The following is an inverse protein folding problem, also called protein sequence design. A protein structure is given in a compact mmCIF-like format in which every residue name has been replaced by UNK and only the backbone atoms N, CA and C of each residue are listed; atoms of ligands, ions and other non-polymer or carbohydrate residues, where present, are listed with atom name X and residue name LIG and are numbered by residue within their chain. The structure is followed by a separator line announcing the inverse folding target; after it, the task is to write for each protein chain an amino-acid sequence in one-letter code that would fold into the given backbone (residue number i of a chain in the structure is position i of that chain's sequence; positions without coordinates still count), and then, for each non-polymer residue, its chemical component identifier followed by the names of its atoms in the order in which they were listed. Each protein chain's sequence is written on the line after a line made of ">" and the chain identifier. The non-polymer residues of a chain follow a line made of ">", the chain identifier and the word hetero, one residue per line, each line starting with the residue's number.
data_IF_392654911217
#
_entry.id   IF_392654911217
#
_cell.length_a   1.000
_cell.length_b   1.000
_cell.length_c   1.000
_cell.angle_alpha   90.00
_cell.angle_beta   90.00
_cell.angle_gamma   90.00
#
_symmetry.space_group_name_H-M   'P 1'
#
loop_
_entity.id
_entity.type
_entity.pdbx_description
1 polymer ?
#
# COMPACT_ATOMS: atom_id res chain seq x y z
N UNK A 1 17.72 20.33 -13.55
CA UNK A 1 16.51 19.95 -13.64
C UNK A 1 16.49 19.09 -12.81
N UNK A 2 14.86 18.87 -12.48
CA UNK A 2 14.02 18.18 -11.35
C UNK A 2 15.06 16.73 -11.08
N UNK A 3 15.37 16.31 -10.01
CA UNK A 3 15.43 14.81 -9.99
C UNK A 3 14.25 13.88 -10.52
N UNK A 4 15.28 12.87 -11.02
CA UNK A 4 14.40 11.52 -11.55
C UNK A 4 13.25 11.11 -10.61
N UNK A 5 13.87 10.72 -9.55
CA UNK A 5 12.89 10.15 -8.68
C UNK A 5 12.45 11.04 -7.16
N UNK A 6 11.18 11.30 -6.81
CA UNK A 6 11.19 11.76 -5.59
C UNK A 6 10.77 10.79 -4.76
N UNK A 7 11.73 10.65 -3.65
CA UNK A 7 11.09 9.49 -2.41
C UNK A 7 10.38 10.98 -1.17
N UNK A 8 8.84 9.83 -1.06
CA UNK A 8 8.31 11.30 -0.38
C UNK A 8 7.78 9.68 1.28
N UNK A 9 8.60 10.52 2.12
CA UNK A 9 8.24 9.41 3.52
C UNK A 9 7.29 10.64 4.22
N UNK A 10 5.82 9.75 4.45
CA UNK A 10 5.29 10.01 5.65
C UNK A 10 5.76 9.93 6.82
N UNK A 11 5.26 10.86 8.10
CA UNK A 11 5.43 10.99 9.17
C UNK A 11 5.25 11.28 9.83
N UNK A 12 4.60 10.22 11.04
CA UNK A 12 3.76 10.76 12.32
C UNK A 12 4.59 10.17 13.32
N UNK A 13 5.50 10.92 14.61
CA UNK A 13 5.85 10.46 15.25
C UNK A 13 6.93 9.30 15.34
N UNK A 14 7.46 9.36 14.47
CA UNK A 14 8.10 8.32 14.11
C UNK A 14 10.13 8.35 14.42
N UNK A 15 10.20 9.23 15.28
CA UNK A 15 11.69 9.31 15.71
C UNK A 15 12.34 8.61 15.65
N UNK A 16 12.34 7.30 16.50
CA UNK A 16 12.87 5.79 16.42
C UNK A 16 13.01 5.61 15.11
N UNK A 17 12.51 5.47 14.18
CA UNK A 17 12.94 5.12 12.56
C UNK A 17 13.33 5.70 12.08
N UNK A 18 13.53 6.87 11.67
CA UNK A 18 13.90 8.12 10.55
C UNK A 18 15.52 7.85 10.89
N UNK A 19 16.21 7.78 11.71
CA UNK A 19 18.08 7.72 11.54
C UNK A 19 18.12 6.02 10.86
N UNK A 20 17.33 5.05 10.54
CA UNK A 20 17.72 3.62 9.95
C UNK A 20 17.03 3.81 8.51
N UNK A 21 15.86 4.86 8.39
CA UNK A 21 15.26 4.87 7.17
C UNK A 21 15.88 6.04 6.36
N UNK A 22 16.42 7.10 6.57
CA UNK A 22 17.31 7.90 5.72
C UNK A 22 18.61 7.36 5.94
N UNK A 23 19.30 6.81 6.87
CA UNK A 23 20.64 6.17 6.65
C UNK A 23 20.63 5.26 5.42
N UNK A 24 19.85 4.48 5.22
CA UNK A 24 19.84 3.26 4.10
C UNK A 24 19.57 3.76 2.69
N UNK A 25 18.79 5.07 2.68
CA UNK A 25 18.74 5.34 1.55
C UNK A 25 19.68 6.66 1.23
N UNK A 26 20.93 6.98 2.10
CA UNK A 26 21.99 7.84 1.86
C UNK A 26 23.01 6.34 0.89
N UNK A 27 22.90 5.39 1.16
CA UNK A 27 23.42 4.06 0.74
C UNK A 27 22.81 3.53 -0.85
N UNK A 28 22.06 4.15 -1.75
CA UNK A 28 21.54 3.89 -2.60
C UNK A 28 22.22 3.52 -3.26
N UNK A 29 22.67 3.00 -4.63
CA UNK A 29 23.22 3.03 -5.38
C UNK A 29 22.66 3.90 -6.75
N UNK A 30 21.58 4.14 -6.76
CA UNK A 30 20.96 5.19 -7.85
C UNK A 30 20.87 6.73 -7.08
N UNK A 31 21.44 7.47 -7.60
CA UNK A 31 21.58 8.99 -7.22
C UNK A 31 20.62 9.59 -7.52
N UNK A 32 20.31 9.97 -8.24
CA UNK A 32 19.28 10.59 -9.24
C UNK A 32 18.38 11.00 -8.25
N UNK A 33 17.72 11.09 -7.27
CA UNK A 33 16.79 11.29 -6.25
C UNK A 33 16.62 12.42 -5.59
N UNK A 34 15.83 12.82 -4.67
CA UNK A 34 15.91 13.71 -3.84
C UNK A 34 14.88 13.20 -2.78
N UNK A 35 15.06 13.04 -1.47
CA UNK A 35 14.25 12.96 -0.67
C UNK A 35 13.07 13.98 0.30
N UNK A 36 12.21 13.47 0.36
CA UNK A 36 10.88 14.38 0.88
C UNK A 36 10.32 13.60 2.35
N UNK A 37 10.74 14.03 3.21
CA UNK A 37 10.08 14.07 4.82
C UNK A 37 8.72 14.67 4.60
N UNK A 38 7.39 14.14 4.64
CA UNK A 38 6.08 14.82 5.40
C UNK A 38 5.67 14.43 6.67
N UNK A 39 6.15 15.58 7.59
CA UNK A 39 6.00 15.39 8.84
C UNK A 39 4.40 15.75 9.19
N UNK A 40 3.30 14.66 9.19
CA UNK A 40 2.06 15.04 9.55
C UNK A 40 1.35 15.14 11.28
N UNK A 41 2.26 16.12 11.71
CA UNK A 41 1.93 16.98 12.67
C UNK A 41 2.44 16.20 14.11
N UNK A 42 3.55 15.66 13.85
CA UNK A 42 4.24 14.99 15.37
C UNK A 42 4.48 15.89 16.43
N UNK A 43 4.93 15.40 17.67
CA UNK A 43 5.11 15.82 18.77
C UNK A 43 6.01 15.40 19.32
N UNK A 44 6.72 14.82 18.73
CA UNK A 44 8.19 14.00 18.85
C UNK A 44 9.29 14.53 18.48
N UNK A 45 10.42 14.45 18.85
CA UNK A 45 11.26 15.20 18.12
C UNK A 45 12.02 14.51 16.91
N UNK A 46 11.07 13.93 15.87
CA UNK A 46 11.24 13.71 14.66
C UNK A 46 11.65 15.05 13.90
N UNK A 47 11.04 16.26 13.19
CA UNK A 47 11.70 17.14 12.93
C UNK A 47 12.79 17.52 13.22
N UNK A 48 12.98 17.95 14.42
CA UNK A 48 14.45 18.47 15.01
C UNK A 48 15.58 17.35 14.62
N UNK A 49 15.69 16.13 14.41
CA UNK A 49 16.21 14.72 14.28
C UNK A 49 16.43 14.92 12.78
N UNK A 50 15.79 14.93 11.86
CA UNK A 50 15.87 14.88 10.65
C UNK A 50 16.53 16.12 10.45
N UNK A 51 16.22 17.46 10.50
CA UNK A 51 16.90 18.59 10.23
C UNK A 51 18.58 18.83 10.86
N UNK A 52 18.57 18.12 12.29
CA UNK A 52 20.23 18.12 12.34
C UNK A 52 20.71 16.82 11.50
N UNK A 53 20.36 15.44 11.80
CA UNK A 53 21.11 14.71 11.00
C UNK A 53 21.75 14.63 9.72
N UNK A 54 20.21 14.64 8.95
CA UNK A 54 19.73 14.94 7.69
C UNK A 54 19.92 16.09 6.92
N UNK A 55 20.27 16.85 6.65
CA UNK A 55 20.54 18.34 6.05
C UNK A 55 19.93 18.37 4.74
N UNK A 56 20.34 17.36 3.98
CA UNK A 56 19.97 17.00 2.44
C UNK A 56 18.48 16.68 2.41
N UNK A 57 17.89 16.55 3.34
CA UNK A 57 16.36 15.87 3.30
C UNK A 57 15.24 16.88 3.24
N UNK A 58 14.73 17.50 2.65
CA UNK A 58 13.39 18.65 2.65
C UNK A 58 12.50 17.85 3.48
N UNK A 59 12.22 18.70 5.02
CA UNK A 59 11.16 18.43 5.89
C UNK A 59 10.05 19.46 5.45
N UNK A 60 8.80 18.47 4.99
CA UNK A 60 7.31 19.55 4.69
C UNK A 60 6.41 19.22 5.90
N UNK A 61 6.86 20.17 7.14
CA UNK A 61 6.19 19.65 8.31
C UNK A 61 3.83 20.34 8.14
N UNK A 62 3.27 19.45 8.33
CA UNK A 62 1.74 19.63 7.98
C UNK A 62 1.26 20.27 9.06
N UNK A 63 0.23 21.37 9.62
CA UNK A 63 -0.33 21.99 10.09
C UNK A 63 -1.14 21.48 11.10
N UNK A 64 -1.60 20.32 10.94
CA UNK A 64 -2.48 19.05 11.51
C UNK A 64 -2.36 17.75 10.70
N UNK A 65 -2.89 16.68 12.02
CA UNK A 65 -2.81 15.34 11.84
C UNK A 65 -3.60 15.07 10.31
N UNK A 66 -3.66 15.04 9.00
CA UNK A 66 -4.31 14.37 8.00
C UNK A 66 -4.40 13.12 7.46
N UNK A 67 -3.58 12.75 8.36
CA UNK A 67 -3.43 11.32 7.93
C UNK A 67 -2.55 10.92 6.61
N UNK A 68 -2.38 9.26 6.64
CA UNK A 68 -1.12 9.15 5.63
C UNK A 68 -1.57 9.10 3.94
N UNK A 69 -2.96 9.38 3.68
CA UNK A 69 -3.54 9.54 2.27
C UNK A 69 -2.71 11.46 1.82
N UNK A 70 -2.94 12.05 2.61
CA UNK A 70 -2.66 13.52 2.51
C UNK A 70 -1.42 13.77 3.17
N UNK A 71 -0.92 13.27 4.02
CA UNK A 71 0.69 13.16 3.82
C UNK A 71 1.52 13.11 2.59
N UNK A 72 1.11 11.69 1.96
CA UNK A 72 1.92 11.77 0.86
C UNK A 72 1.52 12.49 -0.40
N UNK A 73 0.46 13.09 -0.48
CA UNK A 73 -0.58 13.85 -1.31
C UNK A 73 0.29 15.09 -1.27
N UNK A 74 0.55 15.64 -0.40
CA UNK A 74 1.23 16.83 0.16
C UNK A 74 3.14 16.64 -0.77
N UNK A 75 3.37 15.38 0.06
CA UNK A 75 5.16 15.25 -0.60
C UNK A 75 4.82 14.85 -2.44
N UNK A 76 3.77 14.41 -2.78
CA UNK A 76 3.57 14.69 -4.44
C UNK A 76 3.88 15.76 -4.90
N UNK A 77 2.58 16.32 -4.81
CA UNK A 77 2.26 17.86 -5.03
C UNK A 77 3.60 18.50 -4.72
N UNK A 78 4.82 18.50 -3.40
CA UNK A 78 5.79 19.43 -3.41
C UNK A 78 6.99 18.67 -4.64
N UNK A 79 6.86 17.65 -5.49
CA UNK A 79 8.18 17.55 -6.30
C UNK A 79 7.17 17.52 -8.02
N UNK A 80 8.45 17.56 -9.01
CA UNK A 80 8.40 17.11 -9.92
C UNK A 80 8.58 16.36 -10.84
N UNK A 81 9.40 15.56 -9.82
CA UNK A 81 10.38 13.96 -10.56
C UNK A 81 9.17 13.23 -11.37
N UNK A 82 9.65 12.59 -12.32
CA UNK A 82 9.34 11.97 -13.31
C UNK A 82 8.59 10.31 -12.49
N UNK A 83 8.95 10.01 -11.44
CA UNK A 83 8.63 8.74 -10.37
C UNK A 83 8.57 9.38 -8.77
N UNK A 84 8.16 9.02 -8.29
CA UNK A 84 7.29 9.03 -6.96
C UNK A 84 7.84 7.70 -6.24
N UNK A 85 8.80 7.48 -5.34
CA UNK A 85 8.92 6.62 -4.79
C UNK A 85 7.83 6.97 -3.02
N UNK A 86 7.20 5.98 -2.82
CA UNK A 86 6.55 6.11 -1.72
C UNK A 86 7.46 4.92 -0.42
N UNK A 87 7.85 5.74 0.60
CA UNK A 87 8.47 4.85 1.48
C UNK A 87 8.05 4.76 2.76
N UNK A 88 7.53 4.02 3.88
CA UNK A 88 7.19 3.91 5.36
C UNK A 88 8.54 4.98 5.88
N UNK A 89 8.44 4.92 6.83
CA UNK A 89 9.53 5.70 8.06
C UNK A 89 10.01 4.53 8.88
N UNK A 90 9.08 3.41 8.46
CA UNK A 90 9.59 2.12 9.70
C UNK A 90 10.06 0.96 8.64
N UNK A 91 11.57 1.82 7.69
CA UNK A 91 11.43 0.97 7.16
C UNK A 91 13.28 0.87 6.88
N UNK A 92 13.95 -0.33 6.28
CA UNK A 92 15.22 -0.21 6.13
C UNK A 92 15.22 -0.53 4.38
N UNK A 93 15.75 0.06 3.42
CA UNK A 93 15.92 -0.21 2.15
C UNK A 93 17.50 -0.77 1.90
N UNK A 94 17.70 -2.07 0.44
CA UNK A 94 18.30 -2.41 0.26
C UNK A 94 19.48 -1.30 -0.78
N UNK A 95 20.44 -1.27 -0.31
CA UNK A 95 21.25 -0.65 -1.63
C UNK A 95 20.48 -0.26 -2.68
N UNK A 96 20.29 -1.38 -3.51
CA UNK A 96 19.58 -2.08 -5.15
C UNK A 96 18.11 -1.31 -5.35
N UNK A 97 17.63 -0.90 -4.16
CA UNK A 97 16.43 -0.79 -3.91
C UNK A 97 15.22 0.27 -5.04
N UNK A 98 16.17 1.63 -4.77
CA UNK A 98 15.26 2.26 -6.48
C UNK A 98 16.21 1.98 -7.54
N UNK A 99 17.38 1.73 -7.53
CA UNK A 99 18.04 1.54 -9.20
C UNK A 99 17.41 -0.07 -9.55
N UNK A 100 16.50 -0.90 -9.04
CA UNK A 100 16.18 -2.19 -9.15
C UNK A 100 14.21 -1.37 -9.92
N UNK A 101 14.07 -0.66 -9.18
CA UNK A 101 12.48 0.02 -9.39
C UNK A 101 12.86 1.05 -10.76
N UNK A 102 13.62 1.77 -10.68
CA UNK A 102 13.94 2.81 -12.11
C UNK A 102 14.08 1.72 -13.35
N UNK A 103 15.02 0.52 -13.34
CA UNK A 103 15.00 0.16 -14.35
C UNK A 103 14.02 -0.79 -14.79
N UNK A 104 13.56 -1.33 -14.04
CA UNK A 104 11.95 -1.96 -14.04
C UNK A 104 10.83 -1.37 -14.85
N UNK A 105 11.22 0.20 -13.97
CA UNK A 105 10.15 1.07 -14.66
C UNK A 105 10.70 1.36 -16.24
N UNK A 106 12.04 1.53 -16.75
CA UNK A 106 12.56 2.22 -17.96
C UNK A 106 11.72 0.62 -18.87
N UNK A 107 11.88 -0.59 -18.22
CA UNK A 107 11.99 -2.33 -19.23
C UNK A 107 10.16 -2.47 -19.24
N UNK A 108 9.20 -1.60 -18.35
CA UNK A 108 8.15 -1.82 -18.63
C UNK A 108 6.81 -0.39 -18.73
N UNK A 109 7.03 0.17 -19.63
CA UNK A 109 6.37 1.37 -20.13
C UNK A 109 4.74 0.99 -19.62
N UNK A 110 4.42 -0.12 -20.10
CA UNK A 110 2.78 -0.76 -19.58
C UNK A 110 2.27 -0.47 -18.16
N UNK A 111 3.57 -0.59 -17.40
CA UNK A 111 3.44 -0.70 -15.71
C UNK A 111 3.36 0.78 -15.46
N UNK A 112 2.25 1.08 -14.26
CA UNK A 112 2.33 2.63 -13.76
C UNK A 112 2.61 2.59 -12.27
N UNK A 113 2.22 1.41 -11.58
CA UNK A 113 2.95 1.17 -10.23
C UNK A 113 4.13 0.01 -10.08
N UNK A 114 5.10 0.33 -9.29
CA UNK A 114 6.15 -0.73 -9.16
C UNK A 114 6.19 -1.48 -7.66
N UNK A 115 5.80 -2.68 -7.27
CA UNK A 115 5.57 -2.76 -5.85
C UNK A 115 7.08 -3.88 -5.40
N UNK A 116 7.47 -3.16 -4.28
CA UNK A 116 9.05 -4.59 -3.68
C UNK A 116 8.54 -5.51 -3.40
N UNK A 117 9.70 -5.54 -2.76
CA UNK A 117 9.82 -7.12 -1.94
C UNK A 117 10.09 -6.86 -0.69
N UNK A 118 8.98 -7.12 -0.07
CA UNK A 118 9.03 -6.53 1.77
C UNK A 118 9.65 -7.60 2.65
N UNK A 119 10.59 -7.56 3.17
CA UNK A 119 10.85 -8.62 4.07
C UNK A 119 10.80 -8.22 5.81
N UNK A 120 10.67 -9.19 6.18
CA UNK A 120 10.46 -8.50 7.76
C UNK A 120 12.03 -8.00 8.33
N UNK A 121 11.39 -6.84 9.30
CA UNK A 121 13.07 -6.24 9.64
C UNK A 121 13.73 -7.13 10.59
N UNK A 122 13.03 -8.16 12.04
CA UNK A 122 13.95 -8.43 12.51
C UNK A 122 13.80 -9.88 12.06
N UNK A 123 13.28 -10.64 11.13
CA UNK A 123 12.99 -12.20 10.92
C UNK A 123 13.54 -11.81 9.12
N UNK A 124 14.23 -11.40 8.80
CA UNK A 124 14.76 -11.19 7.18
C UNK A 124 14.24 -12.61 6.16
N UNK A 125 14.48 -13.51 6.86
CA UNK A 125 13.82 -14.86 6.09
C UNK A 125 12.36 -14.89 5.90
N UNK A 126 11.56 -14.26 6.90
CA UNK A 126 9.82 -14.00 6.40
C UNK A 126 9.64 -13.05 5.28
N UNK A 127 8.98 -13.09 4.73
CA UNK A 127 8.04 -11.97 3.69
C UNK A 127 6.95 -10.92 4.89
N UNK A 128 7.31 -9.25 4.75
CA UNK A 128 6.39 -8.97 5.13
C UNK A 128 5.18 -8.50 3.41
N UNK A 129 5.48 -8.77 2.82
CA UNK A 129 5.12 -8.17 1.41
C UNK A 129 5.73 -9.05 -0.16
N UNK A 130 4.85 -9.46 -1.09
CA UNK A 130 5.15 -9.40 -2.89
C UNK A 130 4.19 -8.97 -3.13
N UNK A 131 4.20 -7.25 -3.47
CA UNK A 131 2.98 -6.87 -3.97
C UNK A 131 1.52 -7.08 -3.10
N UNK A 132 0.14 -6.61 -3.65
CA UNK A 132 -1.27 -6.88 -2.60
C UNK A 132 -1.78 -7.45 -4.00
N UNK A 133 -2.96 -7.82 -3.43
CA UNK A 133 -3.91 -8.68 -3.61
C UNK A 133 -5.35 -7.80 -3.73
N UNK A 134 -6.60 -7.89 -4.12
CA UNK A 134 -7.88 -7.72 -4.00
C UNK A 134 -8.35 -8.89 -4.21
N UNK A 135 -8.97 -9.75 -3.30
CA UNK A 135 -10.03 -10.90 -3.28
C UNK A 135 -11.48 -10.23 -3.87
N UNK A 136 -11.69 -11.59 -4.12
CA UNK A 136 -13.35 -11.42 -4.99
C UNK A 136 -13.99 -11.06 -3.70
N UNK A 137 -14.08 -11.26 -2.41
CA UNK A 137 -14.41 -10.72 -1.41
C UNK A 137 -14.27 -9.08 -1.12
N UNK A 138 -13.66 -8.14 -1.76
CA UNK A 138 -13.08 -6.76 -1.59
C UNK A 138 -12.27 -6.62 0.15
N UNK A 139 -11.74 -8.36 0.00
CA UNK A 139 -10.62 -7.51 1.58
C UNK A 139 -9.32 -7.74 0.70
N UNK A 140 -8.66 -6.57 0.99
CA UNK A 140 -7.39 -6.58 0.56
C UNK A 140 -6.45 -7.50 0.99
N UNK A 141 -5.29 -7.93 0.71
CA UNK A 141 -4.79 -9.13 0.96
C UNK A 141 -3.12 -8.85 0.78
N UNK A 142 -1.79 -8.65 1.80
CA UNK A 142 -0.70 -8.47 0.97
C UNK A 142 0.01 -10.00 0.73
N UNK A 143 0.40 -10.22 -0.65
CA UNK A 143 0.71 -11.59 -0.99
C UNK A 143 2.23 -11.58 -0.18
N UNK A 144 1.84 -12.78 0.32
CA UNK A 144 3.39 -13.68 1.31
C UNK A 144 3.63 -12.92 2.12
N UNK A 145 2.83 -12.18 2.90
CA UNK A 145 2.63 -11.86 4.18
C UNK A 145 2.90 -13.21 5.50
N UNK A 146 3.71 -12.80 6.03
CA UNK A 146 3.95 -13.98 7.12
C UNK A 146 4.63 -15.45 6.62
N UNK A 147 4.97 -15.01 5.33
CA UNK A 147 5.39 -17.16 4.79
C UNK A 147 6.95 -16.93 4.78
N UNK A 148 7.48 -17.96 5.30
CA UNK A 148 9.39 -17.83 4.78
C UNK A 148 9.55 -17.64 3.44
N UNK A 149 10.77 -17.10 3.40
CA UNK A 149 11.18 -16.79 1.95
C UNK A 149 11.78 -18.12 1.59
N UNK A 150 11.47 -18.49 0.43
CA UNK A 150 11.82 -19.69 -0.05
C UNK A 150 12.45 -19.18 -1.59
N UNK A 151 12.38 -18.10 -2.25
CA UNK A 151 12.70 -17.81 -3.46
C UNK A 151 10.99 -18.20 -3.95
N UNK A 152 10.30 -18.05 -3.58
CA UNK A 152 8.94 -18.02 -4.05
C UNK A 152 7.99 -17.31 -4.49
N UNK A 153 9.19 -16.45 -4.36
CA UNK A 153 8.11 -14.78 -4.95
C UNK A 153 9.90 -14.21 -5.46
N UNK A 154 10.44 -14.91 -6.56
CA UNK A 154 11.75 -14.13 -7.06
C UNK A 154 11.88 -14.16 -8.44
N UNK A 155 10.10 -14.08 -9.00
CA UNK A 155 10.06 -13.67 -10.44
C UNK A 155 9.27 -12.52 -10.34
N UNK A 156 9.76 -11.55 -11.36
CA UNK A 156 8.71 -10.82 -11.85
C UNK A 156 7.59 -10.98 -12.46
N UNK A 157 6.39 -10.17 -11.81
CA UNK A 157 5.35 -10.60 -12.40
C UNK A 157 4.19 -9.71 -12.12
N UNK A 158 3.45 -9.76 -12.79
CA UNK A 158 2.03 -8.53 -12.71
C UNK A 158 0.94 -8.65 -11.59
N UNK A 159 1.10 -7.88 -10.44
CA UNK A 159 0.09 -8.03 -9.29
C UNK A 159 -0.59 -6.95 -9.72
N UNK A 160 -1.73 -7.13 -8.29
CA UNK A 160 -3.38 -6.26 -8.56
C UNK A 160 -2.87 -5.02 -7.97
N UNK A 161 -1.94 -4.78 -7.17
CA UNK A 161 -1.62 -3.25 -6.30
C UNK A 161 -0.11 -3.44 -6.30
N UNK A 162 -0.07 -2.39 -5.31
CA UNK A 162 1.82 -2.46 -5.01
C UNK A 162 1.49 -1.66 -3.16
N UNK A 163 1.77 -2.19 -2.14
CA UNK A 163 1.77 -1.45 -0.77
C UNK A 163 2.58 -0.41 -0.87
N UNK A 164 1.77 1.00 -0.71
CA UNK A 164 2.31 2.10 -0.57
C UNK A 164 3.68 2.73 0.63
N UNK A 165 3.42 1.19 1.39
CA UNK A 165 4.93 1.20 2.38
C UNK A 165 6.10 1.15 1.34
N UNK A 166 6.45 1.04 0.21
CA UNK A 166 7.14 1.00 -0.62
C UNK A 166 7.20 -0.21 -1.80
N UNK A 167 6.99 1.17 -3.09
CA UNK A 167 6.30 1.09 -3.81
C UNK A 167 6.86 2.85 -4.52
N UNK A 168 6.96 2.43 -6.12
CA UNK A 168 7.17 3.12 -7.39
C UNK A 168 6.15 3.71 -8.18
N UNK A 169 5.95 5.07 -8.40
CA UNK A 169 4.75 5.34 -9.52
C UNK A 169 5.03 6.26 -10.46
N UNK A 170 4.66 6.16 -11.43
CA UNK A 170 4.83 6.75 -12.83
C UNK A 170 4.00 8.07 -12.30
N UNK A 171 4.81 9.72 -12.63
CA UNK A 171 3.93 10.64 -12.19
C UNK A 171 2.71 10.63 -13.32
N UNK A 172 3.59 10.73 -14.51
CA UNK A 172 2.27 10.53 -15.33
C UNK A 172 0.69 9.59 -15.28
N UNK A 173 1.10 8.36 -14.63
CA UNK A 173 -0.23 7.67 -14.10
C UNK A 173 -0.89 8.47 -13.16
N UNK A 174 0.08 8.99 -11.49
CA UNK A 174 -0.93 9.62 -11.04
C UNK A 174 -1.46 11.01 -11.13
N UNK A 175 -1.10 11.92 -11.93
CA UNK A 175 -2.01 12.51 -12.97
C UNK A 175 -2.72 12.90 -13.62
N UNK A 176 -3.10 11.44 -14.01
CA UNK A 176 -4.08 10.65 -15.39
C UNK A 176 -4.92 10.47 -14.03
N UNK A 177 -4.78 9.38 -13.14
CA UNK A 177 -5.49 8.30 -12.33
C UNK A 177 -6.29 9.57 -10.95
N UNK A 178 -5.32 10.57 -10.90
CA UNK A 178 -5.38 11.30 -9.85
C UNK A 178 -4.54 10.97 -8.49
N UNK A 179 -4.86 11.37 -7.48
CA UNK A 179 -3.48 11.19 -6.19
C UNK A 179 -4.38 10.25 -5.45
N UNK A 180 -3.90 10.10 -4.09
CA UNK A 180 -4.60 8.89 -2.97
C UNK A 180 -5.92 9.95 -2.37
N UNK A 181 -6.45 9.25 -2.33
CA UNK A 181 -7.79 9.70 -1.70
C UNK A 181 -8.06 9.72 -0.56
N UNK A 182 -7.86 11.23 -0.18
CA UNK A 182 -8.45 11.70 1.30
C UNK A 182 -8.96 10.85 2.48
N UNK A 183 -10.10 10.52 1.81
CA UNK A 183 -11.27 10.25 2.36
C UNK A 183 -11.03 9.36 3.27
N UNK A 184 -10.02 8.27 2.62
CA UNK A 184 -9.18 7.29 3.44
C UNK A 184 -8.74 7.15 4.81
N UNK A 185 -7.65 8.48 4.71
CA UNK A 185 -6.84 8.48 5.84
C UNK A 185 -5.41 7.92 5.75
N UNK A 186 -5.94 6.45 6.36
CA UNK A 186 -4.70 5.49 6.13
C UNK A 186 -5.80 4.09 6.12
N UNK A 187 -4.98 2.97 5.54
CA UNK A 187 -5.64 1.90 5.14
C UNK A 187 -6.81 1.79 3.80
N UNK A 188 -6.26 0.81 2.95
CA UNK A 188 -6.66 0.64 1.50
C UNK A 188 -6.67 1.57 0.75
N UNK A 189 -6.21 2.78 1.18
CA UNK A 189 -5.69 3.59 0.36
C UNK A 189 -4.94 3.62 -0.89
N UNK A 190 -3.87 2.84 -0.92
CA UNK A 190 -3.33 2.14 -1.70
C UNK A 190 -3.86 1.11 -2.85
N UNK A 191 -4.58 0.23 -2.05
CA UNK A 191 -5.53 -0.73 -2.59
C UNK A 191 -6.19 0.07 -4.02
N UNK A 192 -7.02 1.36 -3.82
CA UNK A 192 -7.81 2.12 -4.01
C UNK A 192 -7.49 2.76 -4.88
N UNK A 193 -6.13 3.44 -4.85
CA UNK A 193 -5.43 4.04 -5.86
C UNK A 193 -4.79 2.46 -7.30
N UNK A 194 -4.55 1.45 -6.51
CA UNK A 194 -4.08 0.57 -7.45
C UNK A 194 -5.49 0.08 -8.70
N UNK A 195 -6.51 0.22 -8.10
CA UNK A 195 -7.74 -0.38 -8.60
C UNK A 195 -8.10 0.87 -9.72
N UNK A 196 -8.22 1.87 -9.04
CA UNK A 196 -8.07 3.11 -10.55
C UNK A 196 -6.90 2.93 -11.07
N UNK A 197 -5.83 2.89 -11.12
CA UNK A 197 -4.82 2.47 -11.98
C UNK A 197 -5.05 1.07 -13.34
N UNK A 198 -5.27 0.18 -12.68
CA UNK A 198 -5.97 -0.85 -13.44
C UNK A 198 -7.37 -0.61 -14.04
N UNK A 199 -8.23 0.18 -13.71
CA UNK A 199 -9.26 0.51 -14.41
C UNK A 199 -8.92 1.50 -15.60
N UNK A 200 -8.08 2.75 -15.27
CA UNK A 200 -7.43 3.08 -16.36
C UNK A 200 -6.32 2.11 -17.54
N UNK A 201 -5.65 1.23 -17.27
CA UNK A 201 -5.29 0.42 -17.78
C UNK A 201 -3.71 0.22 -17.57
N UNK A 202 -3.26 0.91 -16.60
CA UNK A 202 -1.64 0.74 -16.13
C UNK A 202 -1.94 -0.92 -15.41
N UNK A 203 -0.87 -1.51 -15.44
CA UNK A 203 -0.49 -2.41 -14.84
C UNK A 203 0.57 -2.05 -13.27
N UNK A 204 0.17 -3.01 -12.32
CA UNK A 204 1.22 -2.90 -10.93
C UNK A 204 2.36 -4.16 -11.32
N UNK A 205 3.47 -3.57 -11.45
CA UNK A 205 4.68 -4.63 -11.38
C UNK A 205 5.38 -5.59 -10.09
N UNK A 206 5.74 -6.36 -9.76
CA UNK A 206 6.29 -6.35 -9.15
C UNK A 206 7.47 -6.95 -8.91
N UNK A 207 8.82 -6.26 -8.50
CA UNK A 207 9.93 -6.13 -8.66
C UNK A 207 10.82 -6.81 -8.19
N UNK A 208 11.31 -8.27 -7.60
CA UNK A 208 11.83 -8.93 -6.67
C UNK A 208 13.24 -8.61 -5.94
N UNK A 209 14.06 -7.35 -7.04
CA UNK A 209 15.13 -7.42 -6.89
C UNK A 209 14.88 -6.34 -5.92
N UNK A 210 13.91 -5.22 -6.09
CA UNK A 210 13.61 -4.10 -5.16
C UNK A 210 13.25 -4.72 -3.46
N UNK A 211 14.28 -4.96 -3.08
CA UNK A 211 14.08 -5.55 -1.40
C UNK A 211 14.36 -4.10 -0.38
N UNK A 212 13.33 -4.24 0.57
CA UNK A 212 12.78 -3.42 1.38
C UNK A 212 12.84 -4.38 3.01
N UNK A 213 13.19 -3.74 3.87
CA UNK A 213 12.90 -4.61 5.77
C UNK A 213 12.53 -3.32 6.69
N UNK A 214 11.01 -4.33 6.75
CA UNK A 214 9.64 -3.58 6.94
C UNK A 214 9.79 -3.45 9.07
N UNK A 215 9.67 -2.50 9.79
CA UNK A 215 9.51 -2.85 10.98
C UNK A 215 7.96 -3.19 11.62
N UNK A 216 6.86 -3.10 10.82
CA UNK A 216 5.82 -3.71 10.56
C UNK A 216 5.12 -2.49 11.95
N UNK A 217 4.12 -2.15 11.15
CA UNK A 217 2.52 -1.79 12.45
C UNK A 217 2.92 -0.64 13.49
N UNK A 218 4.11 -0.01 13.26
CA UNK A 218 4.51 1.17 13.97
C UNK A 218 3.82 2.25 14.58
N UNK A 219 3.25 2.26 13.96
CA UNK A 219 2.36 3.94 13.86
C UNK A 219 0.53 3.08 14.67
N UNK A 220 0.01 2.34 13.93
CA UNK A 220 -1.45 2.05 14.57
C UNK A 220 -1.61 0.73 15.26
N UNK A 221 -0.29 -0.17 15.54
CA UNK A 221 -0.32 -1.39 15.85
C UNK A 221 -1.62 -2.54 14.79
N UNK A 222 -1.42 -3.62 14.53
CA UNK A 222 -1.88 -4.26 13.64
C UNK A 222 -3.28 -4.64 13.94
N UNK A 223 -4.16 -4.94 15.25
CA UNK A 223 -5.31 -4.77 15.77
C UNK A 223 -5.78 -4.02 16.54
N UNK A 224 -5.11 -2.63 16.08
CA UNK A 224 -5.53 -1.49 16.86
C UNK A 224 -7.29 -1.16 17.18
N UNK A 225 -7.92 -0.14 17.67
CA UNK A 225 -9.71 -0.04 17.57
C UNK A 225 -9.52 0.49 16.35
N UNK A 226 -8.82 1.72 15.95
CA UNK A 226 -8.44 2.82 15.02
C UNK A 226 -8.06 2.03 13.33
N UNK A 227 -7.17 0.60 13.06
CA UNK A 227 -6.86 0.03 12.45
C UNK A 227 -8.12 -1.05 12.26
N UNK A 228 -8.79 -1.64 12.52
CA UNK A 228 -10.04 -2.24 12.56
C UNK A 228 -11.39 -1.45 12.11
N UNK A 229 -11.44 -0.16 12.54
CA UNK A 229 -12.48 0.94 12.47
C UNK A 229 -12.18 1.58 10.72
N UNK A 230 -11.20 1.56 10.25
CA UNK A 230 -10.26 2.20 9.40
C UNK A 230 -10.82 1.27 8.04
N UNK A 231 -10.00 -0.03 8.51
CA UNK A 231 -10.21 -1.33 7.29
C UNK A 231 -11.28 -1.54 7.15
N UNK A 232 -12.50 -1.91 7.78
CA UNK A 232 -13.15 -2.06 7.59
C UNK A 232 -14.26 -0.86 7.22
N UNK A 233 -14.15 0.10 7.06
CA UNK A 233 -14.99 1.20 6.38
C UNK A 233 -14.30 1.54 5.23
N UNK A 234 -12.73 1.02 4.84
CA UNK A 234 -12.32 1.90 3.75
C UNK A 234 -12.23 0.72 2.70
N UNK A 235 -12.44 -0.68 3.30
CA UNK A 235 -12.46 -1.79 2.33
C UNK A 235 -14.00 -1.65 1.80
N UNK A 236 -15.41 -1.47 2.23
CA UNK A 236 -16.35 -0.93 1.81
C UNK A 236 -15.81 -0.03 0.49
N UNK A 237 -15.84 1.40 0.94
CA UNK A 237 -15.41 2.57 0.42
C UNK A 237 -14.81 2.00 -0.99
N UNK A 238 -13.38 1.63 -0.80
CA UNK A 238 -12.58 0.69 -1.91
C UNK A 238 -13.77 0.06 -2.91
N UNK A 239 -14.74 -0.80 -2.37
CA UNK A 239 -15.53 -1.68 -3.43
C UNK A 239 -16.68 -0.59 -4.01
N UNK A 240 -17.10 0.18 -3.01
CA UNK A 240 -18.55 0.72 -3.72
C UNK A 240 -17.73 2.08 -5.02
N UNK A 241 -16.40 2.70 -4.49
CA UNK A 241 -15.85 3.44 -5.74
C UNK A 241 -15.52 2.97 -6.98
N UNK A 242 -15.22 1.75 -6.85
CA UNK A 242 -13.99 1.38 -7.85
C UNK A 242 -14.76 0.02 -8.51
N UNK A 243 -15.45 -1.10 -8.33
CA UNK A 243 -16.01 -1.85 -8.94
C UNK A 243 -16.91 -1.63 -10.09
N UNK A 244 -17.32 -2.23 -11.09
CA UNK A 244 -17.74 -2.09 -12.52
C UNK A 244 -19.36 -2.40 -11.78
N UNK A 245 -19.94 -1.66 -12.03
CA UNK A 245 -21.87 -2.33 -11.68
C UNK A 245 -22.35 -3.49 -11.97
N UNK A 246 -21.63 -3.73 -12.95
CA UNK A 246 -22.15 -5.05 -13.93
C UNK A 246 -21.74 -6.30 -13.42
N UNK A 247 -20.16 -6.27 -12.01
CA UNK A 247 -19.54 -7.60 -11.78
C UNK A 247 -20.56 -7.61 -9.82
N UNK A 248 -20.96 -6.73 -9.77
CA UNK A 248 -21.77 -6.23 -8.32
C UNK A 248 -22.35 -7.53 -7.92
N UNK A 249 -23.72 -8.09 -8.73
CA UNK A 249 -24.32 -8.82 -8.72
C UNK A 249 -23.66 -10.37 -8.24
N UNK A 250 -22.49 -10.84 -9.26
CA UNK A 250 -21.63 -12.04 -9.44
C UNK A 250 -20.60 -12.01 -8.25
N UNK A 251 -20.17 -10.70 -7.29
CA UNK A 251 -19.33 -10.90 -6.77
C UNK A 251 -19.73 -10.72 -5.12
N UNK A 252 -21.31 -10.36 -5.09
CA UNK A 252 -21.92 -9.99 -3.56
C UNK A 252 -22.33 -11.35 -2.68
N UNK A 253 -22.39 -12.42 -3.57
CA UNK A 253 -21.87 -13.71 -2.53
C UNK A 253 -20.28 -13.30 -1.55
N UNK A 254 -19.55 -13.34 -2.19
CA UNK A 254 -18.29 -13.21 -2.10
C UNK A 254 -17.96 -12.43 -0.86
N UNK A 255 -18.38 -10.87 -1.51
CA UNK A 255 -18.47 -9.92 0.07
C UNK A 255 -19.39 -10.30 0.87
N UNK A 256 -20.37 -10.56 0.60
CA UNK A 256 -20.89 -10.92 2.09
C UNK A 256 -20.45 -12.45 3.03
N UNK A 257 -20.14 -12.91 2.15
CA UNK A 257 -18.88 -14.36 2.83
C UNK A 257 -17.85 -13.57 3.59
N UNK A 258 -16.82 -12.61 3.01
CA UNK A 258 -16.07 -11.94 3.36
C UNK A 258 -16.41 -11.39 4.83
N UNK A 259 -17.27 -10.78 4.66
CA UNK A 259 -17.93 -9.53 5.79
C UNK A 259 -18.63 -10.42 6.96
N UNK A 260 -19.17 -11.47 6.68
CA UNK A 260 -19.40 -12.69 7.95
C UNK A 260 -18.46 -12.94 9.01
N UNK A 261 -17.43 -13.47 7.83
CA UNK A 261 -15.83 -14.13 8.69
C UNK A 261 -15.11 -12.93 9.33
N UNK A 262 -15.21 -11.55 9.21
CA UNK A 262 -14.95 -10.89 9.52
C UNK A 262 -15.50 -10.19 10.68
N UNK A 263 -16.84 -10.27 10.52
CA UNK A 263 -17.72 -10.43 12.11
C UNK A 263 -17.44 -11.27 12.92
N UNK A 264 -17.34 -12.78 12.28
CA UNK A 264 -17.08 -13.73 13.67
C UNK A 264 -15.90 -13.06 14.18
N UNK A 265 -14.60 -13.26 13.32
CA UNK A 265 -13.42 -13.07 13.83
C UNK A 265 -13.67 -11.68 14.86
N UNK A 266 -13.99 -10.60 14.37
CA UNK A 266 -13.90 -9.37 15.07
C UNK A 266 -14.94 -9.26 16.84
N UNK A 267 -15.95 -10.49 16.55
CA UNK A 267 -16.45 -10.70 17.72
C UNK A 267 -15.80 -11.61 18.58
N UNK A 268 -14.94 -12.64 18.34
CA UNK A 268 -13.89 -13.09 18.97
C UNK A 268 -13.08 -12.27 19.41
N UNK A 269 -12.96 -11.23 18.81
CA UNK A 269 -11.17 -10.58 19.55
C UNK A 269 -11.53 -9.27 20.30
N UNK A 270 -12.73 -9.06 20.88
CA UNK A 270 -13.12 -7.61 21.52
C UNK A 270 -12.92 -6.59 20.44
N UNK A 271 -12.51 -6.58 19.34
CA UNK A 271 -12.99 -5.51 18.40
C UNK A 271 -14.36 -4.87 17.24
N UNK A 272 -15.33 -5.94 18.06
CA UNK A 272 -16.63 -5.82 17.00
C UNK A 272 -17.16 -4.70 17.18
N UNK A 273 -17.03 -3.52 18.15
CA UNK A 273 -17.48 -2.77 18.37
C UNK A 273 -16.66 -1.18 17.27
N UNK A 274 -15.20 -1.58 17.27
CA UNK A 274 -14.60 -0.60 16.16
C UNK A 274 -15.51 -0.73 14.62
N UNK A 275 -15.69 -2.38 14.80
CA UNK A 275 -16.15 -3.07 13.39
C UNK A 275 -17.25 -2.23 12.86
N UNK A 276 -18.20 -2.55 13.84
CA UNK A 276 -19.23 -1.62 13.86
C UNK A 276 -19.35 0.04 13.23
N UNK A 277 -18.52 0.21 14.18
CA UNK A 277 -18.31 2.22 14.24
C UNK A 277 -17.58 2.46 12.72
N UNK A 278 -16.70 1.39 12.02
CA UNK A 278 -16.63 0.93 10.66
C UNK A 278 -17.76 1.14 9.60
N UNK A 279 -18.46 0.33 9.90
CA UNK A 279 -19.22 -0.20 8.84
C UNK A 279 -20.39 1.28 8.63
N UNK A 280 -20.98 1.91 10.10
CA UNK A 280 -21.36 3.15 10.35
C UNK A 280 -20.72 4.21 9.39
N UNK A 281 -19.43 4.41 9.36
CA UNK A 281 -18.59 5.31 8.81
C UNK A 281 -19.03 4.80 7.14
N UNK A 282 -18.49 3.50 6.94
CA UNK A 282 -18.68 3.53 5.42
C UNK A 282 -20.32 3.97 4.86
N UNK A 283 -21.25 3.76 5.65
CA UNK A 283 -22.65 3.96 5.27
C UNK A 283 -22.37 5.28 5.04
N UNK A 284 -21.70 6.40 6.30
CA UNK A 284 -22.08 8.27 5.97
C UNK A 284 -21.21 8.42 4.65
N UNK A 285 -20.05 7.51 4.06
CA UNK A 285 -19.30 7.99 3.05
C UNK A 285 -20.35 7.29 1.56
N UNK A 286 -20.88 6.71 1.93
CA UNK A 286 -21.42 5.75 0.82
C UNK A 286 -22.12 7.09 -0.34
N UNK A 287 -23.03 7.99 -0.03
CA UNK A 287 -23.14 8.82 -0.81
C UNK A 287 -22.11 9.70 -2.10
N UNK A 288 -20.78 9.92 -1.33
CA UNK A 288 -19.59 10.84 -1.66
C UNK A 288 -19.24 9.38 -2.07
N UNK A 289 -19.05 8.18 -1.96
CA UNK A 289 -17.97 7.19 -2.80
C UNK A 289 -19.15 6.58 -4.20
N UNK A 290 -20.07 6.81 -4.04
CA UNK A 290 -21.25 6.70 -4.99
C UNK A 290 -20.84 7.77 -6.58
N UNK A 291 -20.64 9.43 -5.79
CA UNK A 291 -20.04 9.80 -6.65
C UNK A 291 -19.25 9.82 -7.56
N UNK A 292 -18.15 9.86 -6.79
CA UNK A 292 -16.72 9.59 -7.01
C UNK A 292 -16.80 8.34 -8.46
N UNK A 293 -17.64 7.28 -7.75
CA UNK A 293 -17.75 6.07 -8.68
C UNK A 293 -18.02 6.45 -10.27
N UNK A 294 -19.13 7.57 -10.14
CA UNK A 294 -19.60 7.77 -11.89
C UNK A 294 -18.52 8.86 -12.69
N UNK A 295 -17.72 9.16 -12.13
CA UNK A 295 -16.64 9.65 -12.37
C UNK A 295 -15.15 8.65 -12.65
N UNK A 296 -14.76 7.49 -11.87
CA UNK A 296 -13.89 6.46 -12.43
C UNK A 296 -14.09 5.60 -13.27
N UNK A 297 -15.50 5.42 -13.38
CA UNK A 297 -16.46 4.89 -14.37
C UNK A 297 -16.53 5.01 -15.57
N UNK A 298 -16.57 6.43 -15.67
CA UNK A 298 -16.63 7.11 -16.96
C UNK A 298 -15.23 7.09 -17.66
N UNK A 299 -14.13 7.55 -16.68
CA UNK A 299 -12.80 7.65 -17.35
C UNK A 299 -12.30 5.87 -17.29
N UNK A 300 -12.82 4.99 -17.22
CA UNK A 300 -12.52 3.29 -17.27
C UNK A 300 -11.81 2.69 -19.03
N UNK A 301 -10.75 3.08 -19.09
CA UNK A 301 -11.13 2.65 -20.27
C UNK A 301 -10.64 0.85 -20.36
N UNK A 302 -10.30 0.22 -19.19
CA UNK A 302 -10.37 -1.23 -19.93
C UNK A 302 -11.76 -2.26 -19.66
N UNK A 303 -12.04 -3.27 -20.46
CA UNK A 303 -13.28 -3.85 -20.38
C UNK A 303 -13.75 -4.43 -19.33
N UNK A 304 -15.28 -4.62 -18.81
CA UNK A 304 -15.41 -5.64 -17.27
C UNK A 304 -14.65 -6.76 -17.46
N UNK A 305 -14.81 -7.52 -18.60
CA UNK A 305 -14.35 -8.76 -18.73
C UNK A 305 -12.77 -8.76 -17.61
N UNK A 306 -12.01 -7.68 -18.12
CA UNK A 306 -11.01 -7.72 -17.85
C UNK A 306 -10.49 -7.38 -16.53
N UNK A 307 -11.54 -6.80 -15.34
CA UNK A 307 -11.46 -6.75 -14.36
C UNK A 307 -11.89 -7.82 -13.80
N UNK A 308 -12.94 -8.92 -14.24
CA UNK A 308 -13.45 -10.09 -14.05
C UNK A 308 -12.47 -11.26 -13.59
N UNK A 309 -11.15 -10.68 -14.91
CA UNK A 309 -10.31 -11.48 -14.44
C UNK A 309 -9.17 -11.30 -13.55
N UNK A 310 -8.66 -9.98 -13.30
CA UNK A 310 -7.84 -9.39 -12.32
C UNK A 310 -8.22 -10.16 -11.56
N UNK A 311 -10.00 -9.75 -10.86
CA UNK A 311 -10.13 -10.07 -9.46
C UNK A 311 -9.96 -11.49 -9.30
N UNK A 312 -10.55 -12.40 -10.19
CA UNK A 312 -9.93 -14.05 -10.47
C UNK A 312 -8.93 -14.51 -10.14
N UNK A 313 -7.96 -14.05 -10.58
CA UNK A 313 -6.50 -14.27 -10.44
C UNK A 313 -5.70 -13.87 -9.41
N UNK A 314 -6.51 -12.21 -8.94
CA UNK A 314 -5.98 -11.55 -7.43
C UNK A 314 -6.51 -12.33 -6.29
N UNK A 315 -7.21 -13.07 -6.64
CA UNK A 315 -8.35 -13.87 -5.23
C UNK A 315 -7.42 -15.37 -5.53
N UNK A 316 -6.78 -15.86 -6.23
CA UNK A 316 -6.03 -17.32 -6.62
C UNK A 316 -4.85 -17.16 -6.09
N UNK A 317 -3.83 -15.98 -6.34
CA UNK A 317 -2.94 -15.85 -5.41
C UNK A 317 -2.88 -15.58 -4.13
N UNK A 318 -3.60 -14.64 -4.05
CA UNK A 318 -4.33 -14.38 -2.21
C UNK A 318 -4.57 -16.06 -1.33
N UNK A 319 -4.92 -17.06 -2.24
CA UNK A 319 -5.57 -17.97 -1.67
C UNK A 319 -4.24 -18.92 -1.62
N UNK A 320 -3.30 -19.28 -2.64
CA UNK A 320 -1.99 -19.32 -2.45
C UNK A 320 -1.25 -19.28 -1.42
N UNK A 321 -1.10 -17.63 -1.77
CA UNK A 321 -0.36 -17.05 -0.29
C UNK A 321 -0.62 -17.66 1.38
N UNK A 322 -1.82 -17.39 1.20
CA UNK A 322 -2.54 -18.03 2.94
C UNK A 322 -2.15 -19.54 3.07
N UNK A 323 -2.22 -20.09 1.98
CA UNK A 323 -2.06 -21.67 2.11
C UNK A 323 -0.74 -22.39 2.43
N UNK A 324 0.16 -20.94 2.07
CA UNK A 324 1.73 -21.58 2.35
C UNK A 324 2.08 -20.50 3.70
N UNK A 325 1.57 -19.68 4.28
CA UNK A 325 1.77 -19.07 5.82
C UNK A 325 1.04 -20.43 6.51
N UNK A 326 0.23 -20.55 6.39
CA UNK A 326 -0.44 -21.86 7.33
C UNK A 326 0.60 -23.39 7.18
N UNK A 327 0.91 -23.62 6.08
CA UNK A 327 2.23 -24.98 6.02
C UNK A 327 3.02 -24.63 6.74
N UNK A 328 3.96 -23.03 6.59
CA UNK A 328 5.09 -23.09 7.24
C UNK A 328 4.62 -22.98 8.94
N UNK A 329 3.87 -22.09 9.42
CA UNK A 329 3.08 -22.42 10.40
C UNK A 329 3.07 -23.70 11.39
N UNK A 330 2.53 -24.79 10.40
CA UNK A 330 2.25 -26.04 11.27
C UNK A 330 3.87 -26.68 11.37
N UNK A 331 4.68 -26.65 10.01
CA UNK A 331 6.02 -27.04 9.93
C UNK A 331 6.91 -26.15 11.32
N UNK A 332 6.96 -25.13 11.57
CA UNK A 332 7.60 -24.56 12.73
C UNK A 332 6.56 -25.06 13.93
N UNK A 333 5.49 -25.24 14.19
CA UNK A 333 5.29 -26.02 15.41
C UNK A 333 5.30 -26.92 15.82
N UNK A 334 6.07 -28.23 14.89
CA UNK A 334 6.52 -29.81 15.09
C UNK A 334 7.68 -29.60 14.84
N UNK A 335 8.69 -28.18 14.99
CA UNK A 335 10.09 -29.03 15.38
C UNK A 335 10.46 -27.97 16.43
N UNK A 336 9.35 -27.37 17.72
CA UNK A 336 9.60 -27.25 18.74
C UNK A 336 8.85 -28.21 19.47
#
# INVERSE_FOLDING_TARGET
>A
MPPRVAVVIPNWNGERFLSTCLGSLREQSFKDFDVIVVDDNSTDDSVALVRRNFPEVRVLPLEENKGFSAAVNAGIRASHAEYVALLNNDTEVDPKWLHALVEAAKAHPEAGLFASKMLDFYDRRRLDGAGDALRRSGLPLRLGHGELDHGQYDETTFVFGACAGAALYRRSMLDDVGLFDEDFFANCEDGDLSFRAQLAGYRCLYVPESVIYHMGSATFGKRSPTAVRLGTRNSFCLLVKNLPTRLVPGLLPFVLAGQLSRLVVTASTSTLRPHLEGLAGALRLLPLMLKKRREIQRRRRVPVGYVRQLLKESSRAAGTSVRRRLLDSLLSGLGS
#
